data_IF_573065491075
#
_entry.id   IF_573065491075
#
_cell.length_a   1.000
_cell.length_b   1.000
_cell.length_c   1.000
_cell.angle_alpha   90.00
_cell.angle_beta   90.00
_cell.angle_gamma   90.00
#
_symmetry.space_group_name_H-M   'P 1'
#
loop_
_entity.id
_entity.type
_entity.pdbx_description
1 polymer ?
#
# COMPACT_ATOMS: atom_id res chain seq x y z
N UNK A 1 0.26 5.81 -19.42
CA UNK A 1 -0.30 5.63 -17.93
C UNK A 1 0.38 3.55 -17.86
N UNK A 2 0.93 3.31 -17.27
CA UNK A 2 0.66 1.85 -17.60
C UNK A 2 -0.74 1.37 -16.52
N UNK A 3 -1.34 0.24 -17.17
CA UNK A 3 -2.77 0.06 -17.19
C UNK A 3 -2.68 -0.95 -16.47
N UNK A 4 -1.97 -1.27 -15.15
CA UNK A 4 -1.92 -2.12 -14.33
C UNK A 4 -2.14 -2.09 -12.51
N UNK A 5 -2.98 -2.19 -12.50
CA UNK A 5 -2.82 -2.24 -10.85
C UNK A 5 -2.03 -2.89 -9.86
N UNK A 6 -1.16 -2.40 -8.70
CA UNK A 6 -0.50 -2.95 -8.14
C UNK A 6 -0.72 -3.96 -7.10
N UNK A 7 0.30 -5.46 -7.12
CA UNK A 7 -0.58 -6.01 -5.53
C UNK A 7 0.43 -5.16 -4.62
N UNK A 8 -0.52 -4.88 -3.28
CA UNK A 8 -0.22 -4.45 -1.99
C UNK A 8 0.31 -5.26 -1.05
N UNK A 9 1.69 -4.83 -0.25
CA UNK A 9 2.18 -5.45 0.41
C UNK A 9 1.93 -4.67 2.04
N UNK A 10 1.52 -5.06 3.04
CA UNK A 10 1.16 -4.64 4.54
C UNK A 10 1.93 -5.21 5.16
N UNK A 11 3.42 -5.20 5.66
CA UNK A 11 3.95 -5.01 6.70
C UNK A 11 3.64 -4.53 7.69
N UNK A 12 4.04 -5.22 9.23
CA UNK A 12 4.19 -5.03 10.46
C UNK A 12 3.24 -4.05 11.21
N UNK A 13 1.93 -4.17 10.20
CA UNK A 13 0.22 -3.51 10.83
C UNK A 13 -0.34 -4.11 11.96
N UNK A 14 -0.01 -4.36 13.37
CA UNK A 14 -0.48 -5.52 13.76
C UNK A 14 -1.45 -4.43 14.84
N UNK A 15 -0.91 -3.36 15.00
CA UNK A 15 -2.65 -2.88 16.15
C UNK A 15 -3.31 -2.16 15.61
N UNK A 16 -4.68 -1.99 16.36
CA UNK A 16 -5.83 -1.51 15.92
C UNK A 16 -5.79 -0.21 15.10
N UNK A 17 -4.87 0.56 15.47
CA UNK A 17 -4.28 1.76 14.93
C UNK A 17 -3.89 1.17 13.48
N UNK A 18 -2.92 0.68 13.88
CA UNK A 18 -1.78 -0.15 12.46
C UNK A 18 -2.82 -0.63 11.42
N UNK A 19 -4.02 -1.54 11.47
CA UNK A 19 -4.74 -2.05 11.12
C UNK A 19 -5.66 -0.99 10.18
N UNK A 20 -6.32 0.19 11.17
CA UNK A 20 -7.32 1.04 10.66
C UNK A 20 -6.37 1.82 9.15
N UNK A 21 -5.17 2.25 9.79
CA UNK A 21 -4.10 2.77 8.54
C UNK A 21 -3.88 2.22 7.62
N UNK A 22 -3.98 0.92 7.64
CA UNK A 22 -3.17 -0.26 6.40
C UNK A 22 -4.55 -0.64 6.08
N UNK A 23 -5.76 -0.44 6.37
CA UNK A 23 -7.18 -0.04 5.98
C UNK A 23 -7.63 1.29 5.17
N UNK A 24 -7.00 2.34 5.52
CA UNK A 24 -7.65 3.55 4.50
C UNK A 24 -6.26 3.29 3.46
N UNK A 25 -4.96 2.79 3.63
CA UNK A 25 -3.84 2.89 2.45
C UNK A 25 -4.11 1.88 1.48
N UNK A 26 -4.84 0.58 1.65
CA UNK A 26 -5.61 -0.24 0.75
C UNK A 26 -6.04 0.24 0.13
N UNK A 27 -7.15 0.69 0.48
CA UNK A 27 -8.34 1.33 -0.32
C UNK A 27 -8.10 2.67 -1.25
N UNK A 28 -6.73 3.24 -0.85
CA UNK A 28 -6.51 4.25 -2.10
C UNK A 28 -6.32 3.51 -3.50
N UNK A 29 -6.20 2.10 -3.15
CA UNK A 29 -5.58 1.38 -4.27
C UNK A 29 -6.49 0.49 -4.88
N UNK A 30 -7.22 0.30 -6.54
CA UNK A 30 -8.16 -0.80 -7.04
C UNK A 30 -7.74 -1.76 -6.55
N UNK A 31 -8.33 -3.02 -6.58
CA UNK A 31 -7.94 -4.61 -6.66
C UNK A 31 -7.20 -4.94 -7.58
N UNK A 32 -6.03 -5.39 -7.36
CA UNK A 32 -4.97 -6.06 -8.53
C UNK A 32 -5.44 -7.22 -8.72
N UNK A 33 -5.29 -7.93 -10.08
CA UNK A 33 -5.16 -9.21 -11.06
C UNK A 33 -3.76 -9.80 -10.45
N UNK A 34 -4.40 -11.32 -10.76
CA UNK A 34 -3.13 -12.24 -9.90
C UNK A 34 -2.10 -12.24 -11.11
N UNK A 35 -1.88 -11.88 -12.41
CA UNK A 35 -0.50 -11.75 -13.00
C UNK A 35 -0.01 -10.15 -13.01
N UNK A 36 -0.77 -9.38 -12.15
CA UNK A 36 0.31 -8.00 -12.01
C UNK A 36 1.83 -8.58 -11.55
N UNK A 37 2.76 -8.04 -12.10
CA UNK A 37 3.85 -7.65 -11.77
C UNK A 37 4.64 -6.34 -10.88
N UNK A 38 3.39 -5.29 -10.88
CA UNK A 38 3.92 -4.32 -9.85
C UNK A 38 3.70 -4.72 -8.03
N UNK A 39 4.40 -4.24 -7.35
CA UNK A 39 4.40 -4.44 -5.85
C UNK A 39 4.51 -3.03 -5.43
N UNK A 40 3.73 -2.62 -4.70
CA UNK A 40 3.74 -1.89 -3.51
C UNK A 40 3.79 -2.10 -2.64
N UNK A 41 5.35 -1.85 -1.73
CA UNK A 41 5.12 -2.01 0.17
C UNK A 41 5.16 -1.10 0.89
N UNK A 42 4.28 -1.23 1.62
CA UNK A 42 3.82 -0.40 3.00
C UNK A 42 4.30 -1.15 3.83
N UNK A 43 5.90 -0.93 4.61
CA UNK A 43 5.71 -1.35 5.91
C UNK A 43 6.62 -0.59 7.27
N UNK A 44 5.98 -0.99 8.29
CA UNK A 44 5.76 -0.08 9.60
C UNK A 44 7.38 -0.78 10.12
N UNK A 45 7.78 0.22 10.77
CA UNK A 45 8.96 0.18 11.40
C UNK A 45 8.79 1.07 12.46
N UNK A 46 8.81 0.73 13.67
CA UNK A 46 8.91 1.80 14.67
C UNK A 46 8.16 3.50 14.20
N UNK A 47 6.93 3.02 14.34
CA UNK A 47 5.68 3.93 13.54
C UNK A 47 6.32 4.66 12.25
N UNK A 48 7.39 4.28 11.41
CA UNK A 48 7.91 4.76 10.33
C UNK A 48 7.18 3.99 9.45
N UNK A 49 6.43 4.74 8.47
CA UNK A 49 5.68 3.37 7.07
C UNK A 49 7.10 3.48 5.52
N UNK A 50 7.33 2.66 5.57
CA UNK A 50 8.42 2.63 4.37
C UNK A 50 7.15 2.61 3.22
N UNK A 51 7.36 3.37 2.72
CA UNK A 51 6.60 3.42 0.96
C UNK A 51 8.03 2.61 -0.18
N UNK A 52 7.79 1.76 -0.50
CA UNK A 52 8.44 1.02 -1.76
C UNK A 52 7.47 1.13 -2.81
N UNK A 53 7.76 1.11 -4.14
CA UNK A 53 7.07 0.51 -5.43
C UNK A 53 8.50 -0.19 -6.51
N UNK A 54 8.24 -1.55 -6.48
CA UNK A 54 9.05 -2.00 -7.45
C UNK A 54 8.09 -2.85 -8.24
N UNK A 55 8.76 -3.35 -9.50
CA UNK A 55 8.17 -4.46 -10.47
C UNK A 55 8.73 -5.62 -10.39
N UNK A 56 8.31 -6.78 -10.32
CA UNK A 56 8.62 -8.36 -10.04
C UNK A 56 9.07 -8.56 -11.72
N UNK A 57 10.52 -9.28 -12.03
CA UNK A 57 10.73 -9.90 -13.26
C UNK A 57 10.92 -11.48 -12.66
N UNK A 58 10.45 -12.56 -13.54
CA UNK A 58 10.60 -13.62 -12.98
C UNK A 58 11.94 -14.44 -14.57
N UNK A 59 12.99 -13.98 -14.21
CA UNK A 59 13.98 -14.83 -15.03
C UNK A 59 14.06 -16.26 -15.41
N UNK A 60 13.36 -16.77 -15.70
CA UNK A 60 13.37 -18.28 -16.09
C UNK A 60 13.57 -19.32 -14.61
N UNK A 61 12.81 -19.06 -13.79
CA UNK A 61 12.34 -20.26 -12.97
C UNK A 61 11.73 -19.73 -12.01
N UNK A 62 11.11 -20.51 -10.80
CA UNK A 62 9.98 -20.26 -9.66
C UNK A 62 11.32 -19.45 -8.27
N UNK A 63 12.80 -19.68 -8.40
CA UNK A 63 13.45 -19.17 -7.40
C UNK A 63 14.19 -18.23 -7.75
N UNK A 64 13.98 -17.29 -9.22
CA UNK A 64 14.74 -16.23 -9.79
C UNK A 64 14.13 -14.74 -9.24
N UNK A 65 12.95 -14.27 -8.76
CA UNK A 65 12.28 -13.21 -8.65
C UNK A 65 13.47 -12.44 -8.28
N UNK A 66 13.62 -11.53 -8.94
CA UNK A 66 14.41 -10.05 -8.89
C UNK A 66 13.25 -8.94 -9.03
N UNK A 67 13.53 -7.77 -7.70
CA UNK A 67 12.65 -6.66 -7.67
C UNK A 67 13.31 -5.89 -8.25
N UNK A 68 12.71 -4.97 -9.52
CA UNK A 68 13.07 -3.71 -9.80
C UNK A 68 12.12 -2.05 -9.37
N UNK A 69 13.30 -1.71 -8.56
CA UNK A 69 12.23 -0.18 -8.15
C UNK A 69 11.99 0.67 -9.43
N UNK A 70 10.90 1.44 -8.86
CA UNK A 70 10.29 2.07 -10.75
C UNK A 70 9.50 3.27 -10.16
N UNK A 71 9.82 3.73 -8.61
CA UNK A 71 9.37 4.72 -7.86
C UNK A 71 9.60 5.34 -6.87
N UNK A 72 9.11 6.08 -6.18
CA UNK A 72 9.71 6.85 -5.33
C UNK A 72 9.96 6.32 -3.92
N UNK A 73 10.98 6.34 -3.16
CA UNK A 73 11.40 6.20 -1.79
C UNK A 73 11.05 6.83 -1.12
N UNK A 74 9.94 6.74 -0.20
CA UNK A 74 9.62 7.71 1.25
C UNK A 74 9.07 7.02 2.43
N UNK A 75 9.24 7.57 3.48
CA UNK A 75 8.88 7.56 4.28
C UNK A 75 7.63 8.13 5.40
N UNK A 76 6.58 7.61 6.19
CA UNK A 76 5.10 8.44 6.20
C UNK A 76 5.41 8.19 7.86
N UNK A 77 4.94 9.22 8.38
CA UNK A 77 4.84 9.13 10.03
C UNK A 77 3.08 9.67 9.60
N UNK A 78 2.41 8.88 10.63
CA UNK A 78 0.96 9.21 10.96
C UNK A 78 1.09 9.94 11.89
N UNK A 79 0.69 11.18 12.12
CA UNK A 79 0.50 11.96 12.72
C UNK A 79 -0.99 12.33 13.78
N UNK A 80 -1.65 12.52 12.81
CA UNK A 80 -3.58 12.70 13.56
C UNK A 80 -4.22 12.09 12.39
N UNK A 81 -5.36 11.36 13.04
CA UNK A 81 -6.58 10.81 11.98
C UNK A 81 -7.91 11.21 12.58
N UNK A 82 -8.61 12.58 11.87
CA UNK A 82 -9.56 13.10 11.80
C UNK A 82 -10.58 12.38 10.98
N UNK A 83 -11.34 12.05 11.91
CA UNK A 83 -12.90 11.61 11.80
C UNK A 83 -13.88 12.43 10.83
N UNK A 84 -13.91 12.80 9.56
CA UNK A 84 -14.84 13.48 8.93
C UNK A 84 -16.02 13.09 8.94
N UNK A 85 -16.60 13.09 9.82
CA UNK A 85 -18.50 13.06 9.44
C UNK A 85 -18.74 14.01 8.16
N UNK A 86 -19.21 13.03 7.55
CA UNK A 86 -19.95 13.89 5.97
C UNK A 86 -21.09 14.19 6.57
N UNK A 87 -21.58 15.10 6.81
CA UNK A 87 -22.64 16.07 7.51
C UNK A 87 -23.56 15.87 6.09
N UNK A 88 -24.16 14.79 6.20
CA UNK A 88 -25.86 14.59 5.40
C UNK A 88 -26.51 14.97 6.46
N UNK A 89 -26.85 16.01 7.12
CA UNK A 89 -28.11 16.46 8.17
C UNK A 89 -28.74 16.66 7.16
N UNK A 90 -30.03 15.26 6.68
CA UNK A 90 -30.78 15.59 6.72
C UNK A 90 -32.00 16.46 7.58
N UNK A 91 -31.76 17.68 7.27
CA UNK A 91 -33.24 18.82 8.07
C UNK A 91 -34.29 18.23 7.57
N UNK A 92 -35.07 17.82 8.85
CA UNK A 92 -36.61 17.78 8.87
C UNK A 92 -37.29 19.16 9.08
#
# INVERSE_FOLDING_TARGET
>A
MPQVYPHLILNNFRTKLGERTANILKHLFPVSKPDTKRIITFANQSDYISFRHHTCEKHGGPKSVELKEIGPRFELRLYKRDIMETGLRQTL
#
